data_IF_803327588155
#
_entry.id   IF_803327588155
#
_cell.length_a   1.000
_cell.length_b   1.000
_cell.length_c   1.000
_cell.angle_alpha   90.00
_cell.angle_beta   90.00
_cell.angle_gamma   90.00
#
_symmetry.space_group_name_H-M   'P 1'
#
loop_
_entity.id
_entity.type
_entity.pdbx_description
1 polymer ?
#
# COMPACT_ATOMS: atom_id res chain seq x y z
N UNK A 1 -12.54 -3.45 -12.68
CA UNK A 1 -11.50 -4.39 -12.09
C UNK A 1 -12.33 -4.95 -10.96
N UNK A 2 -11.48 -6.23 -10.88
CA UNK A 2 -11.49 -6.93 -9.75
C UNK A 2 -10.86 -6.78 -8.70
N UNK A 3 -11.14 -6.28 -7.68
CA UNK A 3 -10.33 -5.46 -6.64
C UNK A 3 -9.61 -7.16 -5.39
N UNK A 4 -10.95 -8.11 -5.09
CA UNK A 4 -10.93 -9.18 -4.56
C UNK A 4 -9.86 -9.24 -4.80
N UNK A 5 -8.83 -10.46 -5.91
CA UNK A 5 -8.02 -10.69 -6.18
C UNK A 5 -6.58 -9.96 -4.88
N UNK A 6 -6.84 -9.06 -5.01
CA UNK A 6 -5.80 -8.02 -3.93
C UNK A 6 -5.72 -8.41 -2.26
N UNK A 7 -7.33 -8.97 -2.03
CA UNK A 7 -7.21 -9.41 -0.62
C UNK A 7 -6.06 -9.96 0.40
N UNK A 8 -5.65 -9.99 1.27
CA UNK A 8 -4.46 -10.11 1.56
C UNK A 8 -3.36 -9.85 1.13
N UNK A 9 -2.76 -9.50 0.06
CA UNK A 9 -1.59 -9.39 -0.66
C UNK A 9 -1.02 -7.44 -0.26
N UNK A 10 -0.04 -7.97 -0.48
CA UNK A 10 0.89 -6.27 -0.50
C UNK A 10 1.19 -5.99 -1.83
N UNK A 11 0.29 -4.51 -2.29
CA UNK A 11 -0.51 -4.02 -3.28
C UNK A 11 -0.14 -2.28 -3.47
N UNK A 12 0.76 -2.15 -4.95
CA UNK A 12 1.37 -1.23 -5.06
C UNK A 12 -0.15 -0.40 -5.56
N UNK A 13 -0.98 0.76 -4.76
CA UNK A 13 -1.75 1.42 -5.48
C UNK A 13 -1.35 3.11 -5.76
N UNK A 14 -1.94 3.07 -7.01
CA UNK A 14 -1.58 4.53 -7.44
C UNK A 14 -2.82 5.40 -8.16
N UNK A 15 -2.97 6.53 -6.95
CA UNK A 15 -4.05 7.46 -6.97
C UNK A 15 -4.08 8.50 -8.24
N UNK A 16 -5.40 8.89 -8.55
CA UNK A 16 -5.27 9.99 -9.89
C UNK A 16 -4.86 10.91 -9.67
N UNK A 17 -4.36 11.05 -8.41
CA UNK A 17 -3.53 12.27 -7.64
C UNK A 17 -1.94 12.36 -8.18
N UNK A 18 -1.53 11.07 -8.78
CA UNK A 18 -0.28 10.61 -8.93
C UNK A 18 0.22 10.06 -7.48
N UNK A 19 -0.25 10.08 -6.40
CA UNK A 19 0.46 9.59 -4.98
C UNK A 19 0.30 8.12 -5.45
N UNK A 20 1.36 7.48 -4.70
CA UNK A 20 1.87 5.85 -5.12
C UNK A 20 1.71 5.47 -2.77
N UNK A 21 0.69 4.43 -3.35
CA UNK A 21 1.02 3.89 -1.68
C UNK A 21 0.86 2.29 -2.20
N UNK A 22 1.93 1.73 -1.33
CA UNK A 22 2.41 0.38 -0.80
C UNK A 22 1.42 -0.03 0.32
N UNK A 23 0.52 -0.95 0.23
CA UNK A 23 0.07 -1.21 2.09
C UNK A 23 -0.47 -2.85 1.58
N UNK A 24 -0.86 -3.10 2.35
CA UNK A 24 -1.75 -4.47 2.44
C UNK A 24 -3.71 -4.49 2.34
N UNK A 25 -3.93 -4.75 1.16
CA UNK A 25 -5.83 -4.87 1.08
C UNK A 25 -5.81 -6.00 2.52
N UNK A 26 -6.54 -5.36 3.12
CA UNK A 26 -7.62 -5.93 4.29
C UNK A 26 -9.06 -6.38 4.32
N UNK A 27 -9.26 -5.53 3.33
CA UNK A 27 -10.73 -5.40 3.20
C UNK A 27 -11.46 -4.95 1.58
N UNK A 28 -12.26 -5.01 0.95
CA UNK A 28 -13.00 -4.56 -0.92
C UNK A 28 -14.22 -4.72 -0.43
N UNK A 29 -14.79 -3.68 -0.50
CA UNK A 29 -16.50 -3.68 -0.20
C UNK A 29 -17.16 -3.37 -1.46
N UNK A 30 -17.31 -3.42 -2.38
CA UNK A 30 -18.34 -3.07 -3.64
C UNK A 30 -19.48 -2.54 -3.30
N UNK A 31 -20.19 -2.79 -2.77
CA UNK A 31 -21.19 -1.61 -2.10
C UNK A 31 -20.80 -0.24 -1.75
N UNK A 32 -19.51 -0.07 -0.68
CA UNK A 32 -19.22 1.42 -0.47
C UNK A 32 -17.41 1.72 -1.55
N UNK A 33 -18.07 0.53 -2.67
CA UNK A 33 -17.35 1.14 -3.42
C UNK A 33 -15.28 1.54 -3.17
N UNK A 34 -15.04 1.16 -2.26
CA UNK A 34 -13.59 0.96 -1.46
C UNK A 34 -13.07 -0.09 -0.91
N UNK A 35 -11.69 0.26 -0.92
CA UNK A 35 -10.59 -1.05 -0.06
C UNK A 35 -10.81 -0.55 1.24
N UNK A 36 -9.97 -1.26 2.31
CA UNK A 36 -9.28 -0.97 3.41
C UNK A 36 -7.98 -1.36 3.28
N UNK A 37 -6.99 -0.36 3.30
CA UNK A 37 -5.39 -0.95 3.48
C UNK A 37 -5.09 -0.51 4.47
N UNK A 38 -3.54 -1.21 5.00
CA UNK A 38 -3.27 -1.38 6.09
C UNK A 38 -1.91 -0.91 5.73
N UNK A 39 -1.35 0.11 6.44
CA UNK A 39 -0.36 0.79 6.55
C UNK A 39 0.59 0.26 8.15
N UNK A 40 1.77 0.49 8.00
CA UNK A 40 2.65 -0.07 8.78
C UNK A 40 2.56 0.45 9.96
N UNK A 41 2.61 1.71 9.75
CA UNK A 41 1.69 2.64 11.20
C UNK A 41 1.01 2.39 11.88
N UNK A 42 0.31 1.12 11.79
CA UNK A 42 -1.45 0.66 12.10
C UNK A 42 -2.55 1.42 12.11
N UNK A 43 -2.02 2.58 10.61
CA UNK A 43 -3.74 3.28 10.51
C UNK A 43 -4.07 2.83 9.42
N UNK A 44 -5.67 2.43 9.90
CA UNK A 44 -6.52 1.72 8.39
C UNK A 44 -6.59 3.18 7.69
N UNK A 45 -6.55 2.91 6.60
CA UNK A 45 -6.92 3.58 5.72
C UNK A 45 -7.91 3.30 4.51
N UNK A 46 -9.01 4.03 4.39
CA UNK A 46 -10.16 3.55 3.08
C UNK A 46 -9.60 4.43 1.84
N UNK A 47 -9.41 3.47 0.35
CA UNK A 47 -9.43 4.16 -0.79
C UNK A 47 -10.58 3.75 -1.60
N UNK A 48 -11.18 4.76 -2.20
CA UNK A 48 -12.15 4.70 -2.76
C UNK A 48 -11.38 4.12 -4.27
N UNK A 49 -12.72 3.07 -4.70
CA UNK A 49 -12.10 2.75 -6.25
C UNK A 49 -11.97 3.68 -7.58
N UNK A 50 -12.84 4.94 -7.32
CA UNK A 50 -12.68 5.98 -8.45
C UNK A 50 -11.47 6.62 -7.82
N UNK A 51 -10.86 6.70 -7.04
CA UNK A 51 -9.89 7.26 -6.55
C UNK A 51 -8.10 6.65 -7.01
N UNK A 52 -8.52 5.28 -7.35
CA UNK A 52 -7.60 4.69 -7.97
C UNK A 52 -7.32 4.35 -9.14
N UNK A 53 -5.85 4.86 -9.92
CA UNK A 53 -5.80 4.84 -11.46
C UNK A 53 -5.18 3.23 -11.42
N UNK A 54 -4.40 2.83 -11.19
CA UNK A 54 -3.87 1.69 -11.59
C UNK A 54 -3.16 0.77 -9.91
N UNK A 55 -3.53 -0.23 -9.73
CA UNK A 55 -3.42 -1.67 -8.68
C UNK A 55 -2.55 -2.38 -9.07
N UNK A 56 -1.37 -2.78 -8.37
CA UNK A 56 -0.70 -3.89 -8.34
C UNK A 56 -0.49 -4.63 -7.41
N UNK A 57 -0.34 -6.04 -7.29
CA UNK A 57 0.12 -7.18 -6.54
C UNK A 57 2.12 -6.66 -6.44
N UNK A 58 2.44 -6.66 -5.29
CA UNK A 58 4.12 -6.44 -5.66
C UNK A 58 4.67 -7.82 -3.93
N UNK A 59 5.85 -7.66 -4.57
CA UNK A 59 6.78 -8.06 -3.06
C UNK A 59 6.27 -7.68 -1.37
N UNK A 60 6.07 -9.06 -0.79
CA UNK A 60 5.70 -8.18 0.39
C UNK A 60 6.60 -7.86 1.14
N UNK A 61 7.94 -7.54 0.74
CA UNK A 61 8.72 -7.00 1.73
C UNK A 61 8.68 -5.60 0.93
N UNK A 62 7.91 -4.97 0.40
CA UNK A 62 7.74 -3.43 -0.24
C UNK A 62 6.32 -3.07 0.57
N UNK A 63 5.53 -3.96 1.14
CA UNK A 63 4.65 -3.43 2.01
C UNK A 63 5.04 -2.75 3.66
N UNK A 64 4.76 -1.67 3.87
CA UNK A 64 5.43 -0.79 4.78
C UNK A 64 6.94 -0.41 4.48
N UNK A 65 7.47 -1.12 3.55
CA UNK A 65 8.82 -0.23 3.75
C UNK A 65 8.26 1.36 2.79
N UNK A 66 8.88 2.35 3.81
CA UNK A 66 9.11 3.74 3.56
C UNK A 66 10.35 3.27 2.40
N UNK A 67 10.30 3.03 1.28
CA UNK A 67 11.05 3.13 0.13
C UNK A 67 10.92 4.79 -0.46
N UNK A 68 11.56 5.10 0.93
CA UNK A 68 12.37 6.85 0.78
C UNK A 68 13.65 6.61 -0.64
N UNK A 69 12.42 7.41 -1.34
CA UNK A 69 13.30 8.17 -2.21
C UNK A 69 14.87 8.41 -2.31
N UNK A 70 15.66 7.48 -2.83
CA UNK A 70 17.13 7.85 -2.79
C UNK A 70 18.00 8.16 -1.65
N UNK A 71 17.92 7.96 -0.81
CA UNK A 71 18.66 8.22 0.39
C UNK A 71 19.75 6.62 1.03
N UNK A 72 21.04 6.95 0.62
CA UNK A 72 21.95 5.73 1.07
C UNK A 72 21.55 5.46 2.58
N UNK A 73 21.47 4.00 2.60
CA UNK A 73 21.94 3.65 4.04
C UNK A 73 23.05 3.62 5.05
N UNK A 74 23.23 4.31 6.12
CA UNK A 74 24.56 4.07 6.49
C UNK A 74 23.82 3.35 7.91
N UNK A 75 23.17 1.91 8.23
CA UNK A 75 22.77 1.84 9.35
C UNK A 75 24.45 1.34 10.27
N UNK A 76 24.66 2.55 10.61
CA UNK A 76 25.58 2.17 12.33
C UNK A 76 24.61 1.86 12.93
N UNK A 77 24.85 0.32 13.10
CA UNK A 77 24.57 -0.56 14.36
C UNK A 77 25.95 -0.56 15.20
N UNK A 78 26.11 0.06 15.97
CA UNK A 78 27.32 -0.06 16.75
C UNK A 78 26.64 0.76 18.38
N UNK A 79 26.80 0.43 19.31
CA UNK A 79 27.15 -0.91 19.99
C UNK A 79 26.70 -0.74 21.54
N UNK A 80 26.09 -1.93 22.04
CA UNK A 80 25.56 -1.88 23.42
C UNK A 80 24.59 -1.77 24.25
#
# INVERSE_FOLDING_TARGET
MNYSSFLGHCSQITLNSGKIIFARVVEVSYLGQSMLVFDEQAAKLRIYFEEIRHIRKVGESLCGSQLLNGFRFHAKKDDK
#
